data_IF_117961823235
#
_entry.id   IF_117961823235
#
_cell.length_a   1.000
_cell.length_b   1.000
_cell.length_c   1.000
_cell.angle_alpha   90.00
_cell.angle_beta   90.00
_cell.angle_gamma   90.00
#
_symmetry.space_group_name_H-M   'P 1'
#
loop_
_entity.id
_entity.type
_entity.pdbx_description
1 polymer ?
#
# COMPACT_ATOMS: atom_id res chain seq x y z
N UNK A 1 -0.90 -39.56 -0.56
CA UNK A 1 -1.90 -38.37 0.04
C UNK A 1 -1.36 -38.37 1.60
N UNK A 2 -0.07 -38.90 2.38
CA UNK A 2 0.73 -38.89 3.78
C UNK A 2 1.11 -37.31 3.44
N UNK A 3 2.07 -37.14 2.69
CA UNK A 3 2.84 -36.25 1.89
C UNK A 3 2.27 -34.66 2.23
N UNK A 4 1.00 -34.47 1.58
CA UNK A 4 0.61 -33.07 1.26
C UNK A 4 -0.06 -31.96 2.36
N UNK A 5 -0.35 -33.55 3.29
CA UNK A 5 -0.68 -33.06 4.68
C UNK A 5 -0.08 -32.25 5.42
N UNK A 6 1.01 -33.11 5.87
CA UNK A 6 2.05 -32.64 6.30
C UNK A 6 3.03 -31.18 6.05
N UNK A 7 2.95 -30.97 4.93
CA UNK A 7 3.58 -29.88 4.02
C UNK A 7 2.10 -28.75 4.36
N UNK A 8 0.59 -29.23 4.13
CA UNK A 8 0.07 -27.96 4.49
C UNK A 8 -0.34 -27.43 5.63
N UNK A 9 0.24 -28.44 6.54
CA UNK A 9 0.11 -27.86 7.97
C UNK A 9 1.19 -27.29 8.70
N UNK A 10 2.57 -27.97 8.01
CA UNK A 10 3.62 -27.02 7.82
C UNK A 10 3.50 -25.41 7.50
N UNK A 11 3.26 -25.23 6.59
CA UNK A 11 2.65 -23.92 5.64
C UNK A 11 1.81 -22.84 6.83
N UNK A 12 1.02 -23.74 6.91
CA UNK A 12 0.02 -22.55 7.95
C UNK A 12 0.39 -22.58 8.99
N UNK A 13 1.52 -23.27 9.63
CA UNK A 13 2.27 -23.41 10.89
C UNK A 13 2.89 -22.16 10.63
N UNK A 14 3.85 -22.04 9.36
CA UNK A 14 4.68 -20.49 9.49
C UNK A 14 3.86 -19.55 9.03
N UNK A 15 3.09 -19.90 8.30
CA UNK A 15 2.20 -18.28 7.78
C UNK A 15 1.49 -17.48 9.34
N UNK A 16 0.64 -18.70 10.12
CA UNK A 16 0.18 -18.06 11.21
C UNK A 16 1.08 -17.55 12.51
N UNK A 17 2.16 -18.03 12.41
CA UNK A 17 3.48 -17.67 13.35
C UNK A 17 4.51 -16.55 12.51
N UNK A 18 4.01 -15.53 11.68
CA UNK A 18 4.40 -15.10 10.65
C UNK A 18 5.81 -15.28 9.92
N UNK A 19 6.74 -16.38 10.15
CA UNK A 19 7.94 -16.62 9.28
C UNK A 19 7.53 -17.16 7.98
N UNK A 20 6.24 -16.96 7.44
CA UNK A 20 5.71 -16.62 6.22
C UNK A 20 4.94 -15.51 6.22
N UNK A 21 5.12 -14.60 5.95
CA UNK A 21 4.70 -12.91 5.68
C UNK A 21 4.54 -12.94 3.78
N UNK A 22 3.68 -13.16 3.35
CA UNK A 22 3.59 -12.72 2.12
C UNK A 22 3.98 -11.21 2.14
N UNK A 23 4.53 -11.13 0.71
CA UNK A 23 5.20 -10.08 0.09
C UNK A 23 4.36 -8.76 0.34
N UNK A 24 4.45 -7.90 1.71
CA UNK A 24 3.70 -6.47 1.80
C UNK A 24 3.70 -6.20 1.06
N UNK A 25 2.18 -5.89 0.45
CA UNK A 25 1.42 -5.75 -0.39
C UNK A 25 1.90 -4.30 -0.85
N UNK A 26 2.42 -4.24 -1.51
CA UNK A 26 2.85 -2.92 -2.66
C UNK A 26 1.59 -2.62 -3.36
N UNK A 27 0.89 -1.20 -2.81
CA UNK A 27 -0.35 -1.49 -3.69
C UNK A 27 -0.21 0.19 -3.71
N UNK A 28 -0.48 1.09 -5.24
CA UNK A 28 -0.40 2.31 -5.13
C UNK A 28 -1.85 3.41 -4.16
N UNK A 29 -0.85 4.23 -3.33
CA UNK A 29 -1.92 5.31 -2.44
C UNK A 29 -3.36 5.44 -3.59
N UNK A 30 -3.29 6.15 -4.68
CA UNK A 30 -4.70 6.61 -5.17
C UNK A 30 -3.86 5.90 -6.84
N UNK A 31 -5.09 6.04 -7.48
CA UNK A 31 -5.19 5.48 -8.44
C UNK A 31 -6.12 6.34 -9.34
N UNK A 32 -5.79 7.14 -10.51
CA UNK A 32 -6.50 7.61 -11.39
C UNK A 32 -5.91 8.04 -13.31
N UNK A 33 -6.25 8.34 -14.21
CA UNK A 33 -5.63 9.39 -15.52
C UNK A 33 -5.07 10.65 -15.26
N UNK A 34 -4.24 10.52 -15.28
CA UNK A 34 -3.07 11.67 -15.53
C UNK A 34 -1.66 11.18 -14.62
N UNK A 35 -0.67 12.03 -14.12
CA UNK A 35 0.17 11.74 -13.84
C UNK A 35 0.48 12.10 -12.09
N UNK A 36 0.92 11.11 -11.63
CA UNK A 36 1.32 11.48 -10.18
C UNK A 36 2.70 11.95 -9.82
N UNK A 37 3.10 12.80 -9.44
CA UNK A 37 4.17 13.32 -9.74
C UNK A 37 4.74 13.94 -8.33
N UNK A 38 6.12 13.94 -7.85
CA UNK A 38 7.17 14.86 -7.41
C UNK A 38 6.43 14.30 -5.60
N UNK A 39 6.39 12.85 -5.44
CA UNK A 39 6.47 12.40 -3.90
C UNK A 39 7.57 13.39 -3.16
N UNK A 40 6.66 13.49 -2.16
CA UNK A 40 7.66 13.84 -1.19
C UNK A 40 6.65 13.03 0.68
N UNK A 41 7.76 12.52 1.52
CA UNK A 41 7.24 11.99 2.49
C UNK A 41 7.85 12.57 3.83
N UNK A 42 7.15 12.60 4.41
CA UNK A 42 7.58 13.03 6.17
C UNK A 42 6.56 12.63 6.96
N UNK A 43 7.69 11.75 8.33
CA UNK A 43 6.68 11.20 8.81
C UNK A 43 5.59 9.75 8.50
N UNK A 44 4.60 10.09 8.63
CA UNK A 44 3.03 9.20 8.07
C UNK A 44 2.75 9.85 7.00
N UNK A 45 3.10 11.02 6.62
CA UNK A 45 2.69 11.86 5.52
C UNK A 45 3.41 11.76 3.99
N UNK A 46 2.45 11.49 3.04
CA UNK A 46 3.11 11.17 1.52
C UNK A 46 2.22 12.09 1.08
N UNK A 47 2.84 13.49 0.16
CA UNK A 47 2.25 14.48 -0.45
C UNK A 47 2.85 14.20 -1.70
N UNK A 48 2.25 14.26 -3.13
CA UNK A 48 2.18 14.47 -4.38
C UNK A 48 1.76 15.52 -4.86
N UNK A 49 1.99 15.42 -5.93
CA UNK A 49 0.93 16.55 -7.47
C UNK A 49 0.28 15.57 -7.91
N UNK A 50 -1.32 15.69 -7.95
CA UNK A 50 -2.03 15.56 -8.44
C UNK A 50 -2.73 15.24 -9.72
N UNK A 51 -2.70 15.19 -11.16
CA UNK A 51 -2.87 15.85 -11.97
C UNK A 51 -3.95 14.58 -12.82
N UNK A 52 -4.91 14.40 -11.87
CA UNK A 52 -5.86 13.69 -12.36
C UNK A 52 -7.69 14.46 -13.13
N UNK A 53 -6.93 15.72 -12.38
CA UNK A 53 -8.05 16.67 -12.98
C UNK A 53 -7.28 18.10 -13.63
N UNK A 54 -8.23 18.40 -14.79
CA UNK A 54 -6.93 20.26 -15.47
C UNK A 54 -6.84 20.64 -15.02
N UNK A 55 -6.77 20.92 -13.32
CA UNK A 55 -6.72 21.64 -12.28
C UNK A 55 -5.79 20.68 -11.39
N UNK A 56 -4.84 20.61 -11.07
CA UNK A 56 -3.88 19.92 -10.83
C UNK A 56 -3.70 20.00 -9.46
N UNK A 57 -3.78 19.41 -8.24
CA UNK A 57 -4.26 19.77 -6.74
C UNK A 57 -2.73 18.92 -5.43
N UNK A 58 -2.64 18.99 -4.50
CA UNK A 58 -1.99 18.42 -4.07
C UNK A 58 -2.62 17.52 -2.96
N UNK A 59 -2.40 16.24 -3.52
CA UNK A 59 -2.57 15.47 -2.62
C UNK A 59 -1.67 14.85 -1.36
N UNK A 60 -2.51 14.65 -0.09
CA UNK A 60 -1.93 14.10 1.08
C UNK A 60 -2.76 12.96 1.56
N UNK A 61 -1.55 12.04 1.80
CA UNK A 61 -2.25 10.72 2.50
C UNK A 61 -1.37 10.71 4.29
N UNK A 62 -1.61 10.03 4.79
CA UNK A 62 -1.66 9.68 6.11
C UNK A 62 -1.52 8.54 6.82
N UNK A 63 -0.70 7.62 6.47
CA UNK A 63 -0.34 6.36 7.42
C UNK A 63 -0.75 6.17 8.00
N UNK A 64 -0.82 6.70 9.01
CA UNK A 64 -1.20 6.31 10.42
C UNK A 64 -2.74 6.44 10.60
N UNK A 65 -3.45 7.16 9.75
CA UNK A 65 -5.02 6.67 9.90
C UNK A 65 -5.67 6.20 8.88
N UNK A 66 -4.54 6.24 7.81
CA UNK A 66 -5.40 5.54 6.31
C UNK A 66 -6.07 6.72 5.56
N UNK A 67 -6.00 7.75 5.88
CA UNK A 67 -6.46 9.22 5.50
C UNK A 67 -6.12 9.09 4.09
N UNK A 68 -7.17 9.54 2.82
CA UNK A 68 -6.44 10.85 1.90
C UNK A 68 -7.31 12.00 2.28
N UNK A 69 -6.94 12.90 1.47
CA UNK A 69 -7.11 14.25 1.54
C UNK A 69 -6.28 15.21 0.18
N UNK A 70 -6.92 16.17 -0.44
CA UNK A 70 -6.95 17.07 -1.31
C UNK A 70 -6.75 18.14 -0.84
N UNK A 71 -5.81 19.49 -0.66
CA UNK A 71 -5.18 20.50 -0.53
C UNK A 71 -6.03 21.45 -2.18
N UNK A 72 -6.23 22.81 -1.51
CA UNK A 72 -6.94 23.48 -2.74
C UNK A 72 -5.17 24.04 -3.61
#
# INVERSE_FOLDING_TARGET
MRSVICSLLLTATLVMNGFIRPAESVRPLQRGPGEQLQPKIWGSRVVWTDYRTPNPTIALFDTSTASLSFLP
#
